data_IF_522078461237
#
_entry.id   IF_522078461237
#
_cell.length_a   1.000
_cell.length_b   1.000
_cell.length_c   1.000
_cell.angle_alpha   90.00
_cell.angle_beta   90.00
_cell.angle_gamma   90.00
#
_symmetry.space_group_name_H-M   'P 1'
#
loop_
_entity.id
_entity.type
_entity.pdbx_description
1 polymer ?
#
# COMPACT_ATOMS: atom_id res chain seq x y z
N UNK A 1 -9.05 17.88 2.91
CA UNK A 1 -9.32 16.74 1.57
C UNK A 1 -8.85 15.29 3.10
N UNK A 2 -9.50 14.44 2.76
CA UNK A 2 -9.11 12.88 3.94
C UNK A 2 -6.99 12.86 3.64
N UNK A 3 -6.93 13.05 2.70
CA UNK A 3 -5.35 12.67 2.66
C UNK A 3 -4.46 14.30 2.53
N UNK A 4 -3.45 13.75 2.85
CA UNK A 4 -2.74 15.28 3.20
C UNK A 4 -1.71 15.10 2.12
N UNK A 5 -1.60 16.56 1.63
CA UNK A 5 -0.56 16.61 0.51
C UNK A 5 1.21 16.15 0.58
N UNK A 6 2.14 15.68 -0.02
CA UNK A 6 3.27 15.43 0.14
C UNK A 6 4.04 15.99 0.75
N UNK A 7 3.95 17.35 0.32
CA UNK A 7 4.44 18.14 1.58
C UNK A 7 4.96 18.07 2.87
N UNK A 8 3.41 17.79 3.52
CA UNK A 8 3.01 17.55 4.63
C UNK A 8 3.28 16.83 5.08
N UNK A 9 3.46 15.70 4.84
CA UNK A 9 4.21 14.45 4.86
C UNK A 9 5.54 14.20 5.34
N UNK A 10 6.13 15.08 4.43
CA UNK A 10 7.55 15.48 4.63
C UNK A 10 7.82 16.15 5.80
N UNK A 11 7.23 17.36 6.60
CA UNK A 11 7.45 17.93 7.00
C UNK A 11 6.67 17.26 8.46
N UNK A 12 6.13 16.71 8.21
CA UNK A 12 5.58 15.40 9.70
C UNK A 12 6.66 14.78 9.93
N UNK A 13 7.33 14.19 9.16
CA UNK A 13 8.36 13.23 9.48
C UNK A 13 9.51 14.02 10.10
N UNK A 14 10.03 14.98 9.29
CA UNK A 14 10.68 15.86 9.39
C UNK A 14 10.82 16.39 11.38
N UNK A 15 9.76 16.82 11.44
CA UNK A 15 9.32 17.23 12.62
C UNK A 15 9.37 15.56 13.57
N UNK A 16 9.05 14.90 13.44
CA UNK A 16 8.93 13.42 14.50
C UNK A 16 10.43 13.20 14.23
N UNK A 17 11.47 13.74 14.21
CA UNK A 17 12.84 13.49 14.39
C UNK A 17 13.79 12.51 13.49
N UNK A 18 12.80 12.29 11.66
CA UNK A 18 13.58 11.39 11.24
C UNK A 18 14.25 12.26 10.25
N UNK A 19 15.57 11.56 10.17
CA UNK A 19 16.70 12.00 9.04
C UNK A 19 16.56 11.44 7.88
N UNK A 20 17.40 11.62 6.68
CA UNK A 20 16.97 11.60 5.21
C UNK A 20 15.74 11.29 4.84
N UNK A 21 14.46 11.98 4.47
CA UNK A 21 13.28 11.72 4.57
C UNK A 21 12.95 11.75 3.44
N UNK A 22 12.53 10.71 2.16
CA UNK A 22 12.09 10.37 1.37
C UNK A 22 11.20 9.87 0.88
N UNK A 23 10.35 10.71 -0.35
CA UNK A 23 9.13 10.79 -0.94
C UNK A 23 9.18 9.25 -2.23
N UNK A 24 8.67 8.71 -2.23
CA UNK A 24 8.79 7.99 -2.85
C UNK A 24 7.00 7.34 -3.45
N UNK A 25 6.97 7.95 -5.05
CA UNK A 25 5.51 7.70 -5.48
C UNK A 25 5.32 6.25 -5.56
N UNK A 26 4.94 5.61 -5.55
CA UNK A 26 4.34 4.09 -5.99
C UNK A 26 3.17 4.21 -6.62
N UNK A 27 2.90 3.86 -7.78
CA UNK A 27 2.00 3.82 -8.94
C UNK A 27 2.35 3.34 -10.24
N UNK A 28 1.48 2.74 -10.92
CA UNK A 28 1.49 2.33 -12.34
C UNK A 28 1.40 3.73 -12.77
N UNK A 29 2.15 3.44 -14.22
CA UNK A 29 2.74 4.59 -15.37
C UNK A 29 1.88 5.05 -16.06
N UNK A 30 0.59 4.03 -16.35
CA UNK A 30 -0.82 4.26 -17.19
C UNK A 30 -1.74 5.43 -15.87
N UNK A 31 -1.50 5.05 -14.60
CA UNK A 31 -2.31 6.63 -14.08
C UNK A 31 -1.99 8.19 -14.61
N UNK A 32 -3.32 8.66 -14.50
CA UNK A 32 -2.92 9.94 -15.07
C UNK A 32 -3.89 10.44 -14.08
N UNK A 33 -4.19 10.30 -13.26
CA UNK A 33 -4.85 10.98 -12.48
C UNK A 33 -4.26 11.95 -11.19
N UNK A 34 -4.88 12.85 -9.93
CA UNK A 34 -4.09 13.79 -9.18
C UNK A 34 -3.00 12.68 -8.33
N UNK A 35 -1.71 13.50 -8.87
CA UNK A 35 -0.70 12.68 -7.94
C UNK A 35 0.10 13.41 -6.92
N UNK A 36 -0.69 14.96 -6.28
CA UNK A 36 0.01 15.76 -5.49
C UNK A 36 -0.85 15.20 -4.06
N UNK A 37 -1.66 14.40 -3.53
CA UNK A 37 -2.25 14.34 -2.35
C UNK A 37 -2.32 12.66 -2.19
N UNK A 38 -1.28 12.32 -2.07
CA UNK A 38 -1.46 10.86 -2.18
C UNK A 38 -1.90 9.72 -2.80
N UNK A 39 -2.64 10.77 -3.79
CA UNK A 39 -3.67 9.95 -4.39
C UNK A 39 -3.43 8.73 -5.87
N UNK A 40 -2.11 8.69 -6.28
CA UNK A 40 -1.25 7.85 -6.61
C UNK A 40 -1.45 6.33 -5.52
N UNK A 41 -1.99 5.52 -6.18
CA UNK A 41 -1.85 3.88 -5.48
C UNK A 41 -1.16 3.78 -3.82
N UNK A 42 0.33 4.40 -3.72
CA UNK A 42 0.21 4.73 -2.38
C UNK A 42 1.80 6.18 -2.84
N UNK A 43 1.71 6.65 -1.64
CA UNK A 43 2.75 7.69 -1.27
C UNK A 43 3.30 7.39 -0.23
N UNK A 44 4.93 6.26 -0.48
CA UNK A 44 5.66 6.17 0.68
C UNK A 44 6.38 7.23 1.17
N UNK A 45 6.62 7.36 2.56
CA UNK A 45 7.57 8.51 3.01
C UNK A 45 8.71 7.67 3.26
N UNK A 46 9.81 7.39 3.35
CA UNK A 46 10.65 6.98 4.09
C UNK A 46 11.67 8.04 4.77
N UNK A 47 12.13 7.15 6.30
CA UNK A 47 13.00 8.33 6.88
C UNK A 47 13.84 7.65 8.06
N UNK A 48 14.92 7.47 8.12
CA UNK A 48 15.54 6.71 9.10
C UNK A 48 15.63 7.64 10.62
N UNK A 49 15.05 6.67 11.54
CA UNK A 49 15.33 7.41 12.76
C UNK A 49 16.43 7.10 13.81
N UNK A 50 17.06 7.89 13.99
CA UNK A 50 18.36 8.07 14.62
C UNK A 50 18.81 6.40 15.62
N UNK A 51 17.36 7.66 16.69
CA UNK A 51 17.60 6.83 17.75
C UNK A 51 16.05 6.11 18.37
N UNK A 52 16.35 5.34 18.53
CA UNK A 52 14.53 4.55 18.79
C UNK A 52 14.24 5.50 19.93
N UNK A 53 13.00 5.72 19.82
CA UNK A 53 11.94 6.13 20.88
C UNK A 53 11.61 5.10 21.70
N UNK A 54 11.18 5.02 23.31
CA UNK A 54 10.52 4.39 23.83
C UNK A 54 9.17 3.59 23.02
N UNK A 55 8.32 2.92 22.83
CA UNK A 55 7.30 2.76 22.63
C UNK A 55 6.67 2.47 23.94
N UNK A 56 5.52 3.63 23.85
CA UNK A 56 4.58 2.96 24.83
C UNK A 56 3.47 1.79 25.02
N UNK A 57 3.76 1.19 23.71
CA UNK A 57 2.89 0.19 23.30
C UNK A 57 3.85 -1.01 23.71
N UNK A 58 3.65 -1.84 25.23
CA UNK A 58 3.61 -2.92 25.51
C UNK A 58 2.80 -4.19 24.81
N UNK A 59 3.38 -4.72 23.99
CA UNK A 59 3.15 -5.61 22.98
C UNK A 59 2.98 -6.68 24.12
N UNK A 60 1.94 -7.58 24.31
CA UNK A 60 1.40 -9.32 25.08
C UNK A 60 2.23 -10.37 23.98
N UNK A 61 2.54 -11.56 24.70
CA UNK A 61 2.58 -12.28 23.59
C UNK A 61 2.15 -12.35 22.46
N UNK A 62 2.86 -13.09 21.57
CA UNK A 62 1.81 -13.12 20.33
C UNK A 62 1.46 -14.80 20.34
N UNK A 63 0.35 -14.94 21.09
CA UNK A 63 0.03 -16.28 21.56
C UNK A 63 -1.25 -16.19 20.35
N UNK A 64 -0.66 -16.78 19.31
CA UNK A 64 -1.09 -17.93 18.11
C UNK A 64 -1.97 -18.96 18.86
N UNK A 65 -3.21 -18.92 18.86
CA UNK A 65 -3.34 -20.55 19.10
C UNK A 65 -3.47 -21.60 18.25
N UNK A 66 -2.50 -21.89 18.15
CA UNK A 66 -2.15 -22.80 17.49
C UNK A 66 -2.46 -24.90 17.76
N UNK A 67 -3.21 -24.89 18.32
CA UNK A 67 -3.62 -26.08 19.15
C UNK A 67 -4.69 -26.38 18.44
N UNK A 68 -5.60 -25.66 18.19
CA UNK A 68 -6.78 -25.79 16.89
C UNK A 68 -6.40 -26.63 15.67
N UNK A 69 -6.94 -27.75 14.90
CA UNK A 69 -6.60 -28.62 13.91
C UNK A 69 -7.41 -27.66 12.64
N UNK A 70 -6.86 -26.94 11.70
CA UNK A 70 -7.92 -26.09 10.75
C UNK A 70 -8.88 -26.82 10.05
N UNK A 71 -10.17 -26.37 9.98
CA UNK A 71 -11.01 -27.30 9.34
C UNK A 71 -10.55 -27.65 7.88
N UNK A 72 -10.76 -29.01 7.25
CA UNK A 72 -10.55 -28.84 5.81
C UNK A 72 -10.84 -28.31 4.69
N UNK A 73 -12.83 -28.24 4.98
CA UNK A 73 -13.67 -27.53 4.29
C UNK A 73 -13.17 -26.03 4.72
N UNK A 74 -13.16 -25.79 5.54
CA UNK A 74 -12.73 -23.54 5.60
C UNK A 74 -11.64 -23.40 4.76
N UNK A 75 -10.40 -24.49 4.61
CA UNK A 75 -9.16 -24.25 4.20
C UNK A 75 -9.52 -24.34 2.50
N UNK A 76 -9.84 -25.17 1.68
CA UNK A 76 -11.01 -25.22 0.69
C UNK A 76 -11.40 -24.09 0.37
N UNK A 77 -12.45 -23.57 1.21
CA UNK A 77 -12.91 -22.04 0.84
C UNK A 77 -11.90 -21.28 1.03
N UNK A 78 -10.86 -20.89 1.70
CA UNK A 78 -10.12 -19.51 1.79
C UNK A 78 -9.38 -19.81 0.63
N UNK A 79 -9.25 -21.23 -0.15
CA UNK A 79 -8.37 -21.46 -1.13
C UNK A 79 -8.78 -21.05 -2.00
N UNK A 80 -10.09 -21.30 -2.39
CA UNK A 80 -10.64 -20.94 -3.61
C UNK A 80 -10.39 -19.65 -3.68
N UNK A 81 -11.41 -18.65 -2.71
CA UNK A 81 -11.59 -17.42 -2.52
C UNK A 81 -10.54 -16.84 -2.75
N UNK A 82 -9.32 -17.13 -2.46
CA UNK A 82 -7.81 -16.38 -2.43
C UNK A 82 -7.11 -16.56 -3.82
N UNK A 83 -8.16 -17.77 -4.66
CA UNK A 83 -7.26 -17.82 -5.97
C UNK A 83 -8.21 -17.02 -6.93
N UNK A 84 -9.55 -17.06 -7.18
CA UNK A 84 -10.52 -16.19 -7.41
C UNK A 84 -9.75 -14.28 -7.40
N UNK A 85 -9.45 -14.11 -5.84
CA UNK A 85 -8.87 -13.00 -5.46
C UNK A 85 -7.55 -12.49 -6.33
N UNK A 86 -6.97 -13.55 -6.41
CA UNK A 86 -5.32 -13.55 -7.03
C UNK A 86 -5.50 -13.64 -8.74
N UNK A 87 -6.86 -14.37 -9.10
CA UNK A 87 -7.02 -14.37 -10.51
C UNK A 87 -7.45 -12.58 -11.19
N UNK A 88 -8.03 -11.85 -10.49
CA UNK A 88 -8.43 -10.72 -10.37
C UNK A 88 -7.93 -9.81 -10.18
N UNK A 89 -6.89 -9.78 -9.26
CA UNK A 89 -5.68 -9.22 -9.31
C UNK A 89 -4.74 -9.38 -10.22
N UNK A 90 -4.59 -10.30 -10.59
CA UNK A 90 -3.69 -10.72 -12.04
C UNK A 90 -4.38 -9.67 -13.24
N UNK A 91 -5.59 -9.72 -13.58
CA UNK A 91 -6.57 -9.66 -14.49
C UNK A 91 -6.47 -7.77 -14.77
N UNK A 92 -7.01 -7.62 -13.54
CA UNK A 92 -6.97 -5.63 -13.60
C UNK A 92 -5.91 -4.78 -13.91
N UNK A 93 -4.35 -5.32 -13.37
CA UNK A 93 -3.03 -4.53 -14.22
C UNK A 93 -3.14 -4.89 -15.77
N UNK A 94 -3.37 -6.30 -16.40
CA UNK A 94 -3.50 -6.39 -17.45
C UNK A 94 -4.34 -5.23 -18.55
N UNK A 95 -5.03 -5.51 -18.07
CA UNK A 95 -6.70 -4.91 -18.67
C UNK A 95 -6.00 -3.27 -18.66
N UNK A 96 -6.09 -2.97 -17.48
CA UNK A 96 -5.46 -1.34 -17.32
C UNK A 96 -4.35 -1.28 -18.60
N UNK A 97 -3.24 -1.93 -18.56
CA UNK A 97 -2.43 -2.28 -19.50
C UNK A 97 -2.25 -1.65 -20.57
N UNK A 98 -3.74 -2.71 -21.22
CA UNK A 98 -4.09 -2.88 -23.02
C UNK A 98 -4.82 -1.49 -22.95
N UNK A 99 -5.41 -0.84 -21.99
CA UNK A 99 -6.03 0.29 -21.83
C UNK A 99 -5.29 1.66 -22.29
N UNK A 100 -4.13 1.76 -21.17
CA UNK A 100 -3.09 2.45 -21.63
C UNK A 100 -2.63 2.59 -23.25
N UNK A 101 -2.48 1.44 -23.25
CA UNK A 101 -1.76 1.20 -24.74
C UNK A 101 -2.58 1.65 -26.20
N UNK A 102 -3.81 1.56 -25.80
CA UNK A 102 -5.01 1.99 -26.67
C UNK A 102 -5.49 3.37 -26.87
N UNK A 103 -5.55 3.71 -25.54
CA UNK A 103 -5.97 5.34 -25.59
C UNK A 103 -5.13 6.19 -25.33
N UNK A 104 -4.98 7.27 -25.90
CA UNK A 104 -4.71 8.48 -26.43
C UNK A 104 -3.86 9.48 -25.00
N UNK A 105 -2.89 9.85 -25.08
CA UNK A 105 -2.29 10.51 -23.48
C UNK A 105 -3.16 11.40 -23.32
N UNK A 106 -3.62 11.64 -23.63
CA UNK A 106 -4.34 13.12 -23.25
C UNK A 106 -5.96 13.01 -22.80
N UNK A 107 -6.37 11.33 -22.79
CA UNK A 107 -7.78 10.92 -22.51
C UNK A 107 -7.15 10.87 -20.80
N UNK A 108 -8.16 10.97 -20.04
CA UNK A 108 -8.35 10.24 -18.52
C UNK A 108 -8.67 8.85 -19.18
N UNK A 109 -8.11 7.96 -17.91
CA UNK A 109 -8.03 6.54 -17.95
C UNK A 109 -8.92 5.69 -16.72
#
# INVERSE_FOLDING_TARGET
>A
MLFLKEEEYIEWFTKAGFEDVQLKRIGPKWYRGARRYGLVIGCAVTGVKPVPGDSPLQLGLKAEDVSRPASPFVFLMRFVLGTMAAIYYLLVPIYMWIKDVIVPGCMPI
#
